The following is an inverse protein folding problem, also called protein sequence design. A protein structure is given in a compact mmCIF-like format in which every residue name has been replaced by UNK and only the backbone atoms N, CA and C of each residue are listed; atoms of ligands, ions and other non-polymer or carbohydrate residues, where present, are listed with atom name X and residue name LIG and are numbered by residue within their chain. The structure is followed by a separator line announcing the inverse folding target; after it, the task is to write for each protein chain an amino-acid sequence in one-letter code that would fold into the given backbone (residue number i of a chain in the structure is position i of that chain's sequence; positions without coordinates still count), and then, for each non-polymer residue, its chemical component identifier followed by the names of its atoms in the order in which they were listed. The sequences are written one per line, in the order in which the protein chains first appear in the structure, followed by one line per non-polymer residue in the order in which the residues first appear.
data_IF_820991096943
#
_entry.id   IF_820991096943
#
_cell.length_a   1.000
_cell.length_b   1.000
_cell.length_c   1.000
_cell.angle_alpha   90.00
_cell.angle_beta   90.00
_cell.angle_gamma   90.00
#
_symmetry.space_group_name_H-M   'P 1'
#
loop_
_entity.id
_entity.type
_entity.pdbx_description
1 polymer ?
#
# COMPACT_ATOMS: atom_id res chain seq x y z
N UNK A 1 15.99 -10.26 17.64
CA UNK A 1 15.03 -9.56 17.25
C UNK A 1 13.56 -9.90 17.08
N UNK A 2 12.72 -9.52 18.18
CA UNK A 2 11.51 -9.51 17.79
C UNK A 2 10.76 -8.83 17.05
N UNK A 3 9.83 -9.21 16.16
CA UNK A 3 9.25 -8.33 15.09
C UNK A 3 7.88 -8.18 14.96
N UNK A 4 7.27 -8.61 16.14
CA UNK A 4 5.98 -9.15 16.74
C UNK A 4 4.98 -7.67 16.61
N UNK A 5 4.22 -7.39 16.49
CA UNK A 5 2.90 -6.15 16.46
C UNK A 5 3.30 -6.35 17.90
N UNK A 6 2.98 -5.03 18.38
CA UNK A 6 2.87 -4.76 19.95
C UNK A 6 1.30 -4.63 20.56
N UNK A 7 0.36 -4.26 19.48
CA UNK A 7 -0.75 -4.04 19.69
C UNK A 7 -1.61 -5.13 18.15
N UNK A 8 -2.68 -5.56 18.82
CA UNK A 8 -3.48 -6.52 17.73
C UNK A 8 -4.06 -5.48 16.40
N UNK A 9 -3.70 -6.09 15.22
CA UNK A 9 -5.30 -5.87 13.83
C UNK A 9 -6.66 -5.80 14.73
N UNK A 10 -7.33 -4.74 14.30
CA UNK A 10 -8.48 -5.09 14.96
C UNK A 10 -9.65 -5.13 13.56
N UNK A 11 -9.30 -5.12 11.99
CA UNK A 11 -9.85 -5.77 11.37
C UNK A 11 -8.86 -6.40 10.36
N UNK A 12 -9.74 -7.61 9.21
CA UNK A 12 -8.29 -7.68 8.29
C UNK A 12 -9.01 -7.49 6.67
N UNK A 13 -10.04 -6.74 6.86
CA UNK A 13 -10.92 -6.28 5.70
C UNK A 13 -10.10 -5.14 4.89
N UNK A 14 -9.50 -4.77 4.03
CA UNK A 14 -9.05 -3.63 3.42
C UNK A 14 -10.07 -2.65 3.10
N UNK A 15 -11.10 -2.85 3.31
CA UNK A 15 -12.15 -1.90 2.75
C UNK A 15 -12.87 -1.23 3.89
N UNK A 16 -12.30 -1.98 5.14
CA UNK A 16 -13.05 -1.53 6.43
C UNK A 16 -12.10 -1.33 7.75
N UNK A 17 -10.94 -2.20 7.66
CA UNK A 17 -9.52 -1.61 8.07
C UNK A 17 -8.98 -0.46 8.40
N UNK A 18 -8.85 0.59 8.89
CA UNK A 18 -8.52 2.16 9.05
C UNK A 18 -7.42 2.35 10.03
N UNK A 19 -7.40 1.28 11.33
CA UNK A 19 -6.17 0.87 12.52
C UNK A 19 -4.89 0.74 11.86
N UNK A 20 -4.02 1.28 12.14
CA UNK A 20 -2.44 1.50 11.79
C UNK A 20 -1.85 0.14 12.05
N UNK A 21 -2.42 -0.84 12.90
CA UNK A 21 -2.12 -2.19 12.43
C UNK A 21 -2.57 -3.15 11.57
N UNK A 22 -3.97 -2.93 11.09
CA UNK A 22 -4.35 -3.10 10.00
C UNK A 22 -3.48 -2.86 8.87
N UNK A 23 -2.96 -1.58 8.69
CA UNK A 23 -2.63 -1.00 7.63
C UNK A 23 -1.15 -2.01 7.14
N UNK A 24 -0.58 -2.20 8.44
CA UNK A 24 0.57 -3.34 8.18
C UNK A 24 0.66 -4.09 7.72
N UNK A 25 -0.42 -5.30 7.88
CA UNK A 25 -1.05 -6.35 7.70
C UNK A 25 -1.04 -6.40 6.30
N UNK A 26 -2.02 -5.70 6.00
CA UNK A 26 -2.51 -4.81 4.21
C UNK A 26 -1.45 -5.08 3.34
N UNK A 27 0.15 -4.16 4.03
CA UNK A 27 1.15 -3.89 3.03
C UNK A 27 1.95 -4.94 2.76
N UNK A 28 1.59 -6.22 3.71
CA UNK A 28 2.53 -7.79 3.71
C UNK A 28 1.82 -8.22 3.34
N UNK A 29 0.56 -8.68 2.96
CA UNK A 29 -0.08 -9.59 2.65
C UNK A 29 -0.57 -9.53 1.32
N UNK A 30 -1.49 -8.41 1.17
CA UNK A 30 -2.47 -7.44 -0.18
C UNK A 30 -1.09 -7.30 -1.12
N UNK A 31 -0.95 -7.05 -2.48
CA UNK A 31 -0.83 -6.13 -3.55
C UNK A 31 -1.45 -5.47 -4.22
N UNK A 32 -1.20 -4.25 -4.35
CA UNK A 32 -2.04 -3.34 -4.69
C UNK A 32 -1.45 -3.02 -6.61
N UNK A 33 -2.63 -2.49 -7.36
CA UNK A 33 -1.78 -2.14 -8.77
C UNK A 33 -0.13 -1.68 -9.19
N UNK A 34 -0.03 -0.40 -8.40
CA UNK A 34 1.06 -0.22 -8.04
C UNK A 34 1.72 -0.05 -6.55
N UNK A 35 2.62 -0.16 -6.30
CA UNK A 35 3.31 0.58 -5.40
C UNK A 35 4.16 1.52 -4.82
N UNK A 36 4.16 2.28 -3.85
CA UNK A 36 5.09 3.40 -3.12
C UNK A 36 6.26 2.60 -3.35
N UNK A 37 7.28 3.46 -4.41
CA UNK A 37 8.84 3.14 -4.38
C UNK A 37 9.23 3.53 -2.79
N UNK A 38 9.40 2.35 -1.55
CA UNK A 38 10.38 2.31 -0.53
C UNK A 38 11.33 3.66 -0.09
N UNK A 39 11.61 5.14 0.02
CA UNK A 39 12.21 5.57 0.37
C UNK A 39 12.50 4.96 2.00
N UNK A 40 13.75 5.02 1.94
CA UNK A 40 14.26 4.92 3.62
C UNK A 40 13.84 5.45 4.57
N UNK A 41 13.39 7.29 3.92
CA UNK A 41 13.45 8.20 5.08
C UNK A 41 12.42 9.48 3.94
N UNK A 42 11.74 8.92 3.34
CA UNK A 42 11.08 10.04 2.71
C UNK A 42 9.59 9.95 2.22
N UNK A 43 8.60 10.89 1.95
CA UNK A 43 7.54 10.84 1.60
C UNK A 43 7.59 9.76 0.11
N UNK A 44 6.99 9.14 -0.32
CA UNK A 44 7.02 8.54 -1.88
C UNK A 44 6.27 9.41 -2.99
N UNK A 45 7.42 10.22 -3.71
CA UNK A 45 6.86 11.11 -4.70
C UNK A 45 6.24 10.06 -6.11
N UNK A 46 6.76 8.92 -5.85
CA UNK A 46 6.47 8.23 -7.06
C UNK A 46 5.92 6.84 -6.62
N UNK A 47 5.58 6.22 -7.49
CA UNK A 47 4.95 4.58 -7.86
C UNK A 47 5.47 3.80 -8.96
N UNK A 48 5.80 2.72 -8.56
CA UNK A 48 6.25 1.42 -9.31
C UNK A 48 5.31 0.35 -9.58
N UNK A 49 5.54 -0.19 -10.46
CA UNK A 49 4.73 -1.45 -11.09
C UNK A 49 4.52 -2.42 -9.57
N UNK A 50 2.87 -3.03 -9.51
CA UNK A 50 2.64 -4.05 -8.75
C UNK A 50 1.74 -5.16 -9.46
N UNK A 51 0.82 -5.31 -9.19
CA UNK A 51 -0.15 -6.16 -10.01
C UNK A 51 0.18 -5.80 -11.57
N UNK A 52 0.27 -4.39 -11.88
CA UNK A 52 0.15 -3.87 -13.47
C UNK A 52 1.59 -3.50 -13.45
N UNK A 53 1.72 -3.63 -14.66
CA UNK A 53 3.17 -3.60 -15.21
C UNK A 53 3.24 -2.57 -15.63
N UNK A 54 2.12 -2.26 -16.50
CA UNK A 54 2.06 -0.53 -17.10
C UNK A 54 0.76 -0.16 -17.75
N UNK A 55 0.99 1.06 -17.22
CA UNK A 55 -0.79 1.79 -17.06
C UNK A 55 -0.60 3.06 -18.49
N UNK A 56 -1.63 4.11 -18.51
CA UNK A 56 -1.59 4.69 -19.32
C UNK A 56 -2.60 6.09 -18.73
N UNK A 57 -2.44 7.36 -18.64
CA UNK A 57 -3.16 8.05 -17.97
C UNK A 57 -3.52 9.25 -19.27
N UNK A 58 -4.84 9.42 -19.24
CA UNK A 58 -5.39 10.30 -20.30
C UNK A 58 -5.03 11.91 -19.86
N UNK A 59 -4.70 12.65 -21.01
CA UNK A 59 -4.15 14.13 -20.81
C UNK A 59 -5.50 14.62 -19.56
N UNK A 60 -6.78 14.70 -19.51
CA UNK A 60 -7.35 14.85 -18.32
C UNK A 60 -7.40 14.26 -17.13
N UNK A 61 -6.67 13.08 -16.69
CA UNK A 61 -6.41 12.68 -15.55
C UNK A 61 -7.73 12.25 -15.33
N UNK A 62 -8.69 11.91 -15.57
CA UNK A 62 -9.57 11.37 -15.39
C UNK A 62 -10.05 9.54 -15.77
N UNK A 63 -9.17 9.24 -16.65
CA UNK A 63 -8.78 7.63 -17.10
C UNK A 63 -7.74 7.29 -16.77
N UNK A 64 -7.61 6.38 -16.20
CA UNK A 64 -6.02 5.78 -15.74
C UNK A 64 -6.28 4.53 -15.90
#
# INVERSE_FOLDING_TARGET
MDDSFTYTPDALDPATGFYGADIAVFFNVFQQLVEFNATPSGTPTTVVPGLATNWTITDNYKTY
#
